data_IF_109711015305
#
_entry.id   IF_109711015305
#
_cell.length_a   1.000
_cell.length_b   1.000
_cell.length_c   1.000
_cell.angle_alpha   90.00
_cell.angle_beta   90.00
_cell.angle_gamma   90.00
#
_symmetry.space_group_name_H-M   'P 1'
#
loop_
_entity.id
_entity.type
_entity.pdbx_description
1 polymer ?
#
# COMPACT_ATOMS: atom_id res chain seq x y z
N UNK A 1 3.38 -19.54 18.73
CA UNK A 1 3.61 -17.91 17.96
C UNK A 1 5.38 -18.25 17.55
N UNK A 2 5.95 -18.69 18.62
CA UNK A 2 7.33 -18.36 18.14
C UNK A 2 8.20 -19.74 16.98
N UNK A 3 7.68 -20.94 17.40
CA UNK A 3 8.13 -22.01 16.40
C UNK A 3 7.66 -21.85 15.25
N UNK A 4 6.72 -21.23 14.64
CA UNK A 4 6.60 -21.68 13.11
C UNK A 4 7.10 -20.30 12.44
N UNK A 5 7.12 -19.11 13.12
CA UNK A 5 8.38 -17.80 12.33
C UNK A 5 9.41 -17.97 11.71
N UNK A 6 10.12 -18.78 13.22
CA UNK A 6 11.65 -19.08 13.71
C UNK A 6 11.95 -20.72 12.23
N UNK A 7 10.81 -21.71 12.70
CA UNK A 7 11.07 -22.82 11.35
C UNK A 7 10.79 -22.09 10.16
N UNK A 8 10.11 -20.90 9.53
CA UNK A 8 9.64 -20.61 7.98
C UNK A 8 11.11 -19.74 7.77
N UNK A 9 11.92 -18.81 8.48
CA UNK A 9 13.07 -18.61 8.54
C UNK A 9 14.35 -18.87 8.47
N UNK A 10 14.44 -19.91 9.08
CA UNK A 10 15.50 -20.82 9.92
C UNK A 10 15.36 -21.89 7.90
N UNK A 11 14.35 -22.30 7.44
CA UNK A 11 14.12 -23.32 6.32
C UNK A 11 14.07 -22.11 4.73
N UNK A 12 14.21 -21.17 5.13
CA UNK A 12 14.32 -19.76 3.54
C UNK A 12 16.07 -19.79 3.57
N UNK A 13 16.82 -20.15 4.73
CA UNK A 13 17.98 -20.00 4.62
C UNK A 13 19.27 -21.75 4.17
N UNK A 14 18.14 -22.77 4.66
CA UNK A 14 19.05 -23.93 3.97
C UNK A 14 18.27 -24.89 3.29
N UNK A 15 18.86 -24.98 1.88
CA UNK A 15 18.00 -25.33 0.93
C UNK A 15 18.16 -27.00 1.17
N UNK A 16 17.34 -27.58 2.01
CA UNK A 16 16.87 -28.86 2.25
C UNK A 16 15.37 -29.14 1.95
N UNK A 17 14.74 -29.86 1.23
CA UNK A 17 13.66 -30.52 0.27
C UNK A 17 13.14 -31.14 1.69
N UNK A 18 12.23 -30.17 2.60
CA UNK A 18 11.00 -30.53 3.04
C UNK A 18 10.02 -29.50 2.41
N UNK A 19 9.31 -30.75 2.41
CA UNK A 19 8.19 -30.70 1.22
C UNK A 19 7.12 -29.30 2.22
N UNK A 20 7.07 -27.99 2.80
CA UNK A 20 6.34 -27.36 3.23
C UNK A 20 4.97 -27.22 2.37
N UNK A 21 3.84 -27.64 3.07
CA UNK A 21 2.43 -27.20 3.01
C UNK A 21 2.47 -25.77 2.27
N UNK A 22 1.17 -25.54 1.37
CA UNK A 22 1.32 -23.82 1.01
C UNK A 22 0.55 -23.83 2.12
N UNK A 23 -0.36 -24.34 2.46
CA UNK A 23 -1.35 -23.85 3.84
C UNK A 23 -0.64 -23.12 5.33
N UNK A 24 0.58 -24.09 5.19
CA UNK A 24 1.49 -23.76 6.80
C UNK A 24 2.33 -22.06 6.43
N UNK A 25 2.63 -21.82 4.91
CA UNK A 25 3.15 -20.81 4.61
C UNK A 25 2.31 -19.83 4.92
N UNK A 26 0.75 -20.07 4.33
CA UNK A 26 -0.18 -18.92 4.19
C UNK A 26 -0.26 -18.43 6.04
N UNK A 27 -0.21 -19.97 6.59
CA UNK A 27 -0.14 -18.98 7.92
C UNK A 27 0.51 -18.17 8.94
N UNK A 28 1.70 -18.93 8.43
CA UNK A 28 3.18 -17.71 8.83
C UNK A 28 2.66 -16.94 7.93
N UNK A 29 2.58 -16.19 7.11
CA UNK A 29 2.11 -15.17 6.40
C UNK A 29 1.36 -14.41 7.08
N UNK A 30 -0.14 -15.27 7.54
CA UNK A 30 -0.89 -14.51 8.61
C UNK A 30 -0.37 -14.19 9.77
N UNK A 31 0.22 -14.79 10.59
CA UNK A 31 1.08 -14.54 11.52
C UNK A 31 1.88 -13.38 11.37
N UNK A 32 2.49 -13.49 10.80
CA UNK A 32 3.50 -11.99 10.60
C UNK A 32 3.14 -10.72 10.09
N UNK A 33 1.79 -10.91 9.48
CA UNK A 33 1.10 -9.65 8.93
C UNK A 33 0.19 -9.15 10.63
N UNK A 34 0.07 -10.05 11.23
CA UNK A 34 -0.88 -9.57 12.45
C UNK A 34 0.17 -8.49 13.38
N UNK A 35 1.04 -9.98 13.28
CA UNK A 35 2.72 -9.38 14.15
C UNK A 35 2.97 -7.75 13.26
N UNK A 36 3.27 -7.37 12.52
CA UNK A 36 3.63 -6.04 11.89
C UNK A 36 2.50 -5.15 12.34
N UNK A 37 1.23 -5.75 11.98
CA UNK A 37 0.29 -4.14 12.06
C UNK A 37 0.04 -3.98 13.77
N UNK A 38 0.30 -5.00 14.92
CA UNK A 38 0.77 -4.40 16.15
C UNK A 38 1.66 -3.93 16.48
N UNK A 39 2.85 -4.12 15.44
CA UNK A 39 4.06 -3.28 15.87
C UNK A 39 3.72 -1.95 15.32
N UNK A 40 2.96 -2.03 14.05
CA UNK A 40 3.05 -0.32 13.57
C UNK A 40 1.90 0.24 14.61
N UNK A 41 0.75 -0.19 15.52
CA UNK A 41 -0.01 0.54 15.98
C UNK A 41 0.63 0.94 17.85
N UNK A 42 1.85 0.20 18.07
CA UNK A 42 2.61 0.66 19.43
C UNK A 42 3.40 1.97 18.56
N UNK A 43 3.94 1.75 17.36
CA UNK A 43 5.09 2.57 16.74
C UNK A 43 4.21 4.34 16.83
N UNK A 44 3.36 3.72 16.06
CA UNK A 44 1.84 5.21 15.55
C UNK A 44 1.60 5.74 16.68
N UNK A 45 1.51 5.30 18.19
CA UNK A 45 0.77 5.85 19.58
C UNK A 45 2.17 6.52 19.75
N UNK A 46 1.51 7.56 20.36
CA UNK A 46 2.41 9.22 20.34
C UNK A 46 2.67 8.59 22.08
N UNK A 47 4.16 7.55 21.54
CA UNK A 47 4.68 7.18 22.94
C UNK A 47 5.36 8.60 23.74
N UNK A 48 4.85 8.85 24.83
CA UNK A 48 5.47 9.95 25.96
C UNK A 48 7.10 9.51 26.32
N UNK A 49 7.69 8.44 25.42
CA UNK A 49 9.09 8.06 26.16
C UNK A 49 10.21 7.90 24.49
N UNK A 50 10.88 9.25 25.91
CA UNK A 50 11.96 9.84 25.23
C UNK A 50 13.06 8.51 24.63
N UNK A 51 13.04 7.79 23.41
CA UNK A 51 13.63 7.06 22.79
C UNK A 51 14.76 8.09 22.49
N UNK A 52 16.13 8.02 22.90
CA UNK A 52 17.10 8.59 22.22
C UNK A 52 17.01 8.43 20.81
N UNK A 53 17.23 9.42 19.85
CA UNK A 53 16.76 9.48 18.39
C UNK A 53 18.74 8.78 18.22
N UNK A 54 18.89 7.78 18.14
CA UNK A 54 19.65 7.08 17.03
C UNK A 54 19.19 7.62 16.17
N UNK A 55 20.49 8.19 15.24
CA UNK A 55 20.73 8.71 13.87
C UNK A 55 20.20 7.90 12.67
N UNK A 56 19.85 6.11 13.15
CA UNK A 56 19.47 6.13 11.76
C UNK A 56 18.25 6.68 11.31
N UNK A 57 18.26 6.83 9.91
CA UNK A 57 17.03 7.22 9.41
C UNK A 57 15.71 6.93 9.33
N UNK A 58 14.99 6.83 10.03
CA UNK A 58 13.52 6.51 10.41
C UNK A 58 12.80 6.55 9.18
N UNK A 59 12.59 5.29 8.84
CA UNK A 59 12.02 4.36 7.12
C UNK A 59 11.12 5.81 7.28
N UNK A 60 11.14 6.52 6.40
CA UNK A 60 10.07 6.94 6.21
C UNK A 60 9.12 6.61 5.40
N UNK A 61 7.88 6.27 5.96
CA UNK A 61 6.85 5.18 5.72
C UNK A 61 5.91 5.75 4.24
N UNK A 62 5.85 7.39 3.93
CA UNK A 62 4.83 8.34 3.32
C UNK A 62 5.89 9.43 2.93
N UNK A 63 5.77 9.38 1.63
CA UNK A 63 6.71 10.45 0.81
C UNK A 63 4.81 11.01 0.00
N UNK A 64 4.74 12.35 0.51
CA UNK A 64 3.71 12.83 -0.88
C UNK A 64 3.75 14.10 -1.76
N UNK A 65 4.18 14.00 -2.93
CA UNK A 65 4.71 15.18 -3.83
C UNK A 65 3.47 15.50 -4.55
N UNK A 66 3.24 17.00 -4.82
CA UNK A 66 2.53 17.99 -5.02
C UNK A 66 2.94 18.51 -5.82
N UNK A 67 2.57 18.93 -7.52
CA UNK A 67 2.85 19.82 -8.12
C UNK A 67 1.93 20.12 -9.11
N UNK A 68 1.52 21.00 -9.91
CA UNK A 68 0.46 22.03 -10.89
C UNK A 68 -0.28 20.75 -11.65
N UNK A 69 -0.07 19.66 -11.99
CA UNK A 69 -0.73 18.59 -12.42
C UNK A 69 -0.78 17.31 -12.25
N UNK A 70 -0.61 16.71 -11.21
CA UNK A 70 -0.35 15.94 -10.36
C UNK A 70 -0.46 15.64 -8.51
N UNK A 71 -0.72 14.53 -8.34
CA UNK A 71 -0.69 14.39 -6.67
C UNK A 71 -0.08 13.04 -7.02
N UNK A 72 1.85 13.37 -6.22
CA UNK A 72 2.08 11.42 -5.97
C UNK A 72 2.25 11.15 -4.63
N UNK A 73 1.90 10.05 -4.29
CA UNK A 73 1.66 9.07 -2.89
C UNK A 73 2.60 8.13 -3.18
N UNK A 74 3.97 7.88 -2.25
CA UNK A 74 4.39 6.66 -2.26
C UNK A 74 4.50 6.19 -0.53
N UNK A 75 3.93 5.27 -0.43
CA UNK A 75 3.77 4.53 0.58
C UNK A 75 4.77 3.04 0.52
N UNK A 76 5.78 2.96 1.48
CA UNK A 76 6.36 1.79 1.41
C UNK A 76 5.93 1.00 2.24
N UNK A 77 4.79 0.80 2.07
CA UNK A 77 3.80 -1.20 1.98
C UNK A 77 3.44 -1.34 0.75
N UNK A 78 3.15 -2.42 0.97
CA UNK A 78 2.06 -2.90 0.09
C UNK A 78 0.72 -3.49 0.42
N UNK A 79 -0.17 -2.66 -0.26
CA UNK A 79 -1.74 -3.33 -0.46
C UNK A 79 -1.69 -4.56 0.31
N UNK A 80 -3.09 -5.05 1.30
CA UNK A 80 -2.68 -6.55 1.82
C UNK A 80 -3.81 -7.03 0.45
N UNK A 81 -4.13 -8.29 0.69
CA UNK A 81 -5.13 -9.33 0.14
C UNK A 81 -5.95 -9.22 0.69
N UNK A 82 -7.15 -9.17 -0.15
CA UNK A 82 -8.26 -9.10 0.45
C UNK A 82 -8.76 -10.20 1.36
N UNK A 83 -8.11 -11.61 1.02
CA UNK A 83 -8.45 -12.85 2.00
C UNK A 83 -7.02 -13.19 3.47
N UNK A 84 -7.95 -13.19 4.42
CA UNK A 84 -6.80 -13.68 5.24
C UNK A 84 -6.61 -13.33 6.80
N UNK A 85 -6.52 -11.60 6.46
CA UNK A 85 -6.43 -10.77 7.80
C UNK A 85 -7.23 -10.20 7.89
N UNK A 86 -7.88 -9.35 9.15
CA UNK A 86 -8.81 -8.54 9.81
C UNK A 86 -9.13 -7.64 8.82
N UNK A 87 -9.77 -6.97 8.35
CA UNK A 87 -10.13 -6.36 7.29
C UNK A 87 -9.87 -4.99 7.63
N UNK A 88 -10.64 -5.02 8.73
CA UNK A 88 -10.56 -3.47 10.16
C UNK A 88 -9.41 -3.10 10.06
N UNK A 89 -8.31 -4.11 10.87
CA UNK A 89 -7.08 -3.41 11.39
C UNK A 89 -5.98 -3.40 10.09
N UNK A 90 -6.16 -4.18 8.96
CA UNK A 90 -5.48 -3.39 7.49
C UNK A 90 -5.86 -2.25 7.13
N UNK A 91 -7.68 -2.40 6.73
CA UNK A 91 -8.21 -0.72 6.75
C UNK A 91 -7.91 0.61 7.22
N UNK A 92 -7.71 0.32 8.75
CA UNK A 92 -7.31 1.29 9.92
C UNK A 92 -5.89 1.58 9.17
N UNK A 93 -5.06 0.50 9.13
CA UNK A 93 -3.99 1.07 8.66
C UNK A 93 -3.10 1.94 8.06
N UNK A 94 -3.90 1.24 6.77
CA UNK A 94 -3.84 1.83 5.28
C UNK A 94 -4.86 3.41 5.26
N UNK A 95 -6.12 3.48 5.81
CA UNK A 95 -6.13 4.68 6.12
C UNK A 95 -6.04 5.85 6.56
N UNK A 96 -5.47 5.14 7.76
CA UNK A 96 -4.32 6.29 8.96
C UNK A 96 -3.17 6.47 7.70
N UNK A 97 -2.58 5.94 7.31
CA UNK A 97 -1.39 6.43 6.31
C UNK A 97 -1.71 7.17 5.10
N UNK A 98 -2.97 6.96 4.90
CA UNK A 98 -3.53 7.98 2.91
C UNK A 98 -3.69 9.46 4.06
N UNK A 99 -4.72 9.13 5.39
CA UNK A 99 -5.00 10.40 5.55
C UNK A 99 -3.75 10.96 5.89
N UNK A 100 -2.48 10.91 6.51
CA UNK A 100 -1.25 11.79 6.76
C UNK A 100 -0.67 11.91 5.20
N UNK A 101 -0.96 11.03 4.27
CA UNK A 101 -0.53 11.45 2.57
C UNK A 101 -0.87 12.63 2.04
N UNK A 102 -2.43 12.86 2.71
CA UNK A 102 -3.47 13.50 1.94
C UNK A 102 -3.53 14.77 2.93
N UNK A 103 -2.82 14.67 4.10
CA UNK A 103 -3.38 15.83 5.00
C UNK A 103 -3.21 17.42 4.56
N UNK A 104 -1.89 17.78 3.79
CA UNK A 104 -1.41 18.67 3.03
C UNK A 104 -1.58 18.76 1.42
N UNK A 105 -2.70 18.20 1.41
CA UNK A 105 -3.13 18.15 -0.19
C UNK A 105 -4.19 19.35 -0.48
N UNK A 106 -3.96 20.42 -0.90
CA UNK A 106 -4.98 21.16 -1.30
C UNK A 106 -5.59 20.73 -2.73
N UNK A 107 -5.22 19.83 -3.36
CA UNK A 107 -5.64 19.88 -4.74
C UNK A 107 -7.23 19.25 -4.39
N UNK A 108 -8.29 19.76 -5.47
CA UNK A 108 -9.61 19.04 -5.12
C UNK A 108 -10.34 18.32 -6.79
N UNK A 109 -10.07 17.53 -7.10
CA UNK A 109 -10.82 17.00 -8.32
C UNK A 109 -12.26 16.81 -8.72
N UNK A 110 -12.64 17.23 -9.67
CA UNK A 110 -13.70 17.25 -10.14
C UNK A 110 -14.13 15.78 -10.59
N UNK A 111 -13.20 14.87 -11.40
CA UNK A 111 -13.27 14.21 -11.51
C UNK A 111 -11.47 13.72 -12.22
N UNK A 112 -11.11 12.30 -11.49
CA UNK A 112 -10.02 11.93 -11.21
C UNK A 112 -9.59 10.76 -12.16
N UNK A 113 -8.54 10.59 -12.19
CA UNK A 113 -7.66 8.73 -12.87
C UNK A 113 -7.01 9.04 -11.70
N UNK A 114 -7.07 7.73 -10.76
CA UNK A 114 -6.20 6.83 -9.90
C UNK A 114 -5.63 6.15 -10.23
N UNK A 115 -4.32 6.16 -10.91
CA UNK A 115 -3.24 5.39 -11.21
C UNK A 115 -2.57 4.44 -9.45
N UNK A 116 -2.83 3.34 -9.51
CA UNK A 116 -2.28 2.49 -8.19
C UNK A 116 -1.13 1.65 -8.64
N UNK A 117 0.18 2.00 -8.57
CA UNK A 117 1.28 0.88 -9.65
C UNK A 117 2.21 0.25 -7.69
N UNK A 118 2.38 -0.95 -7.91
CA UNK A 118 2.27 -1.48 -6.94
C UNK A 118 4.12 -2.18 -7.51
N UNK A 119 4.84 -2.00 -6.44
CA UNK A 119 6.33 -2.68 -6.63
C UNK A 119 6.38 -3.52 -5.39
N UNK A 120 6.04 -4.76 -6.26
CA UNK A 120 5.98 -6.53 -5.22
C UNK A 120 7.52 -7.09 -5.29
N UNK A 121 7.51 -7.57 -4.14
CA UNK A 121 8.74 -8.22 -4.02
C UNK A 121 8.87 -9.62 -4.31
N UNK A 122 7.54 -10.33 -5.15
CA UNK A 122 6.99 -11.54 -5.33
C UNK A 122 6.62 -11.29 -6.87
N UNK A 123 7.01 -12.48 -7.74
CA UNK A 123 6.71 -12.51 -9.14
C UNK A 123 4.96 -12.41 -9.38
N UNK A 124 4.80 -13.63 -8.54
CA UNK A 124 3.64 -14.46 -8.45
C UNK A 124 2.51 -13.41 -7.84
N UNK A 125 1.63 -12.36 -8.48
CA UNK A 125 0.68 -11.59 -7.63
C UNK A 125 -0.89 -11.26 -8.65
N UNK A 126 -2.06 -11.36 -8.40
CA UNK A 126 -2.88 -10.81 -9.20
C UNK A 126 -3.15 -9.85 -8.78
N UNK A 127 -3.57 -9.07 -10.12
CA UNK A 127 -3.80 -7.44 -10.55
C UNK A 127 -4.74 -6.97 -9.39
N UNK A 128 -5.86 -8.09 -9.69
CA UNK A 128 -7.57 -7.68 -8.99
C UNK A 128 -7.67 -8.25 -7.28
N UNK A 129 -6.47 -9.12 -6.45
CA UNK A 129 -6.80 -9.43 -5.60
C UNK A 129 -6.32 -8.77 -4.19
N UNK A 130 -6.17 -7.48 -4.19
CA UNK A 130 -5.82 -6.85 -3.17
C UNK A 130 -6.98 -5.51 -2.93
N UNK A 131 -7.14 -4.80 -1.99
CA UNK A 131 -8.02 -4.18 -0.82
C UNK A 131 -7.94 -2.45 -1.66
N UNK A 132 -8.22 -2.25 -2.77
CA UNK A 132 -7.79 -1.21 -3.43
C UNK A 132 -9.19 -0.06 -3.14
N UNK A 133 -10.14 -0.39 -2.79
CA UNK A 133 -11.52 0.08 -2.31
C UNK A 133 -10.50 1.24 -1.22
N UNK A 134 -10.17 0.66 -0.01
CA UNK A 134 -9.05 1.32 0.91
C UNK A 134 -8.37 2.74 0.32
N UNK A 135 -8.14 2.72 -1.11
CA UNK A 135 -7.83 4.25 -1.57
C UNK A 135 -8.88 5.07 -1.85
N UNK A 136 -9.52 4.13 -2.58
CA UNK A 136 -10.54 4.95 -3.24
C UNK A 136 -11.50 5.82 -2.17
N UNK A 137 -12.08 5.01 -0.89
CA UNK A 137 -12.40 5.19 0.13
C UNK A 137 -11.89 6.58 1.12
N UNK A 138 -10.36 6.79 0.96
CA UNK A 138 -9.52 7.39 1.59
C UNK A 138 -9.40 8.91 1.11
N UNK A 139 -9.86 8.44 -0.30
CA UNK A 139 -9.49 10.00 -1.81
C UNK A 139 -11.08 10.76 -1.03
N UNK A 140 -12.11 9.77 -1.04
CA UNK A 140 -13.51 10.64 -0.48
C UNK A 140 -13.38 11.26 1.02
N UNK A 141 -12.73 10.54 1.87
CA UNK A 141 -12.85 10.71 3.24
C UNK A 141 -12.07 12.25 3.26
N UNK A 142 -10.74 12.00 2.63
CA UNK A 142 -10.09 13.19 2.82
C UNK A 142 -10.73 14.18 1.51
N UNK A 143 -11.55 14.38 0.95
CA UNK A 143 -12.83 15.40 0.19
C UNK A 143 -11.44 15.68 -0.98
N UNK A 144 -10.50 15.05 -1.38
CA UNK A 144 -9.70 15.32 -2.49
C UNK A 144 -10.60 14.65 -3.98
N UNK A 145 -12.00 13.71 -3.77
CA UNK A 145 -12.99 14.03 -4.82
C UNK A 145 -14.22 13.88 -3.63
N UNK A 146 -15.16 14.07 -4.66
CA UNK A 146 -16.39 14.58 -4.10
C UNK A 146 -17.03 12.97 -4.08
N UNK A 147 -17.25 12.12 -4.83
CA UNK A 147 -17.37 10.40 -4.41
C UNK A 147 -17.14 9.93 -5.55
N UNK A 148 -16.69 8.26 -5.02
CA UNK A 148 -16.27 7.37 -5.84
C UNK A 148 -17.18 6.40 -6.86
N UNK A 149 -17.72 7.58 -7.52
CA UNK A 149 -18.89 6.82 -8.44
C UNK A 149 -18.36 7.38 -9.69
N UNK A 150 -18.78 6.51 -10.74
CA UNK A 150 -18.13 6.81 -12.32
C UNK A 150 -17.82 8.00 -13.02
N UNK A 151 -18.96 9.08 -12.28
CA UNK A 151 -18.56 10.50 -13.02
C UNK A 151 -17.87 11.20 -12.03
N UNK A 152 -16.96 10.85 -11.39
CA UNK A 152 -15.87 11.84 -10.41
C UNK A 152 -14.81 11.15 -9.99
N UNK A 153 -14.60 9.36 -10.55
CA UNK A 153 -13.35 8.71 -10.35
C UNK A 153 -13.38 7.93 -11.59
N UNK A 154 -12.43 7.59 -12.28
CA UNK A 154 -11.49 6.00 -12.80
C UNK A 154 -10.34 5.55 -12.19
N UNK A 155 -9.95 4.43 -12.29
CA UNK A 155 -8.39 3.83 -11.64
C UNK A 155 -8.21 2.81 -12.60
N UNK A 156 -6.97 2.86 -12.39
CA UNK A 156 -5.85 1.84 -13.04
C UNK A 156 -5.03 1.16 -12.33
N UNK A 157 -4.36 0.14 -12.71
CA UNK A 157 -3.55 -0.86 -11.19
C UNK A 157 -2.56 -1.02 -12.03
N UNK A 158 -1.72 -0.62 -11.97
CA UNK A 158 -0.29 -1.18 -12.66
C UNK A 158 0.80 -2.17 -11.26
N UNK A 159 1.74 -3.07 -12.55
CA UNK A 159 2.33 -3.92 -11.53
C UNK A 159 3.73 -3.84 -11.61
N UNK A 160 4.90 -3.65 -11.11
CA UNK A 160 6.15 -3.93 -11.60
C UNK A 160 6.82 -5.28 -10.19
N UNK A 161 8.02 -5.59 -10.31
CA UNK A 161 8.49 -6.24 -9.38
C UNK A 161 10.09 -5.59 -9.10
N UNK A 162 9.75 -5.12 -7.46
CA UNK A 162 11.10 -4.19 -7.11
C UNK A 162 11.21 -5.46 -5.68
N UNK A 163 12.54 -6.22 -5.31
CA UNK A 163 12.50 -7.30 -4.17
C UNK A 163 13.33 -5.88 -3.05
N UNK A 164 14.23 -4.91 -3.36
CA UNK A 164 14.86 -4.18 -2.86
C UNK A 164 14.26 -3.51 -2.36
N UNK A 165 13.18 -2.47 -2.49
CA UNK A 165 12.20 -1.55 -2.19
C UNK A 165 10.74 -1.51 -2.78
N UNK A 166 9.86 -2.85 -2.25
CA UNK A 166 8.86 -3.21 -2.41
C UNK A 166 8.09 -1.93 -1.44
N UNK A 167 6.90 -1.32 -2.84
CA UNK A 167 5.79 -0.10 -2.16
C UNK A 167 4.81 -0.34 -2.45
N UNK A 168 4.03 0.75 -2.76
CA UNK A 168 2.84 0.80 -3.44
C UNK A 168 2.54 2.62 -4.24
N UNK A 169 2.60 3.09 -4.79
CA UNK A 169 2.69 4.68 -5.66
C UNK A 169 1.14 4.86 -6.10
N UNK A 170 0.97 5.60 -6.29
CA UNK A 170 -0.50 6.08 -6.05
C UNK A 170 -0.64 7.68 -6.76
N UNK A 171 -0.88 7.90 -7.79
CA UNK A 171 -0.85 9.03 -8.41
C UNK A 171 -2.20 9.58 -8.97
N UNK A 172 -2.54 10.69 -8.20
CA UNK A 172 -3.72 11.45 -8.94
C UNK A 172 -3.63 12.12 -9.81
N UNK A 173 -4.34 12.27 -10.91
CA UNK A 173 -4.44 13.36 -12.20
C UNK A 173 -5.65 13.59 -12.27
N UNK A 174 -5.92 15.09 -12.89
CA UNK A 174 -7.20 15.20 -13.30
C UNK A 174 -7.52 14.44 -14.22
N UNK A 175 -9.19 13.52 -14.91
CA UNK A 175 -9.50 13.04 -15.59
C UNK A 175 -9.04 13.17 -16.97
N UNK A 176 -8.39 12.48 -17.88
CA UNK A 176 -8.73 13.05 -19.28
C UNK A 176 -9.73 12.51 -19.47
N UNK A 177 -9.91 13.37 -20.94
CA UNK A 177 -11.95 14.18 -21.86
C UNK A 177 -11.91 12.67 -22.36
N UNK A 178 -10.74 12.14 -22.96
CA UNK A 178 -10.69 11.15 -24.04
C UNK A 178 -10.00 9.88 -23.28
N UNK A 179 -10.83 8.81 -23.36
CA UNK A 179 -10.34 7.66 -22.41
C UNK A 179 -8.93 6.99 -23.05
N UNK A 180 -9.17 7.06 -24.62
CA UNK A 180 -8.25 6.87 -25.01
C UNK A 180 -6.47 7.47 -25.60
N UNK A 181 -6.43 8.61 -24.40
CA UNK A 181 -5.33 8.98 -24.36
C UNK A 181 -3.87 9.13 -24.69
N UNK A 182 -3.88 7.93 -24.20
CA UNK A 182 -2.51 6.39 -24.85
C UNK A 182 -2.33 6.11 -26.29
N UNK A 183 -3.35 6.14 -27.13
CA UNK A 183 -3.78 5.95 -28.47
C UNK A 183 -3.07 7.39 -29.02
N UNK A 184 -2.58 8.49 -28.78
CA UNK A 184 -2.51 9.46 -29.50
C UNK A 184 -0.59 9.55 -30.17
N UNK A 185 -0.21 9.16 -31.44
CA UNK A 185 1.10 9.11 -31.36
C UNK A 185 1.82 10.22 -30.50
N UNK A 186 3.00 9.73 -30.20
CA UNK A 186 4.34 10.49 -29.55
C UNK A 186 4.74 11.40 -30.72
N UNK A 187 4.26 12.48 -31.29
CA UNK A 187 5.24 13.44 -32.33
C UNK A 187 6.28 13.40 -31.95
#
# INVERSE_FOLDING_TARGET
>A
MHVILFKALALIKEGDEMFIKRSELEEAYLLAEKARLKLWTVMDSPIEEVFEEDEQEAIQMINTEVNGSYVKIMINDILPRAVGVSKSSLEHHWLSLMHKALKDVEIRYKKVLCVIKIFSPAHYWDVDNRTYSIIINSLRYNKIIPDDKFNNLSFMIMGDIDKDNPRTEIYLLEHPNDPLFFVIPKS
#
